data_IF_582373342136
#
_entry.id   IF_582373342136
#
_cell.length_a   1.000
_cell.length_b   1.000
_cell.length_c   1.000
_cell.angle_alpha   90.00
_cell.angle_beta   90.00
_cell.angle_gamma   90.00
#
_symmetry.space_group_name_H-M   'P 1'
#
loop_
_entity.id
_entity.type
_entity.pdbx_description
1 polymer ?
#
# COMPACT_ATOMS: atom_id res chain seq x y z
N UNK A 1 2.66 0.12 -24.12
CA UNK A 1 3.56 0.06 -23.13
C UNK A 1 3.65 -1.02 -22.04
N UNK A 2 4.29 -2.34 -21.74
CA UNK A 2 4.25 -2.65 -20.42
C UNK A 2 5.07 -2.55 -19.46
N UNK A 3 5.57 -1.51 -18.64
CA UNK A 3 6.85 -1.80 -18.10
C UNK A 3 6.58 -1.12 -16.79
N UNK A 4 6.11 -2.32 -15.74
CA UNK A 4 5.99 -1.63 -14.31
C UNK A 4 5.84 -3.40 -13.59
N UNK A 5 6.47 -4.04 -14.34
CA UNK A 5 6.69 -5.86 -13.96
C UNK A 5 7.60 -5.73 -12.85
N UNK A 6 7.03 -5.64 -11.19
CA UNK A 6 8.41 -6.43 -10.94
C UNK A 6 8.55 -8.03 -11.01
N UNK A 7 9.40 -8.26 -11.67
CA UNK A 7 9.62 -9.48 -11.96
C UNK A 7 10.51 -10.57 -11.30
N UNK A 8 11.23 -10.22 -9.94
CA UNK A 8 12.11 -11.03 -9.16
C UNK A 8 12.06 -10.78 -7.91
N UNK A 9 10.98 -10.70 -7.03
CA UNK A 9 10.75 -10.09 -5.92
C UNK A 9 10.87 -11.11 -4.28
N UNK A 10 10.98 -12.41 -4.84
CA UNK A 10 11.77 -13.14 -3.92
C UNK A 10 12.41 -13.25 -2.77
N UNK A 11 13.09 -12.71 -3.93
CA UNK A 11 15.01 -12.64 -3.21
C UNK A 11 15.55 -11.14 -3.43
N UNK A 12 14.67 -10.44 -3.26
CA UNK A 12 14.89 -9.16 -3.49
C UNK A 12 15.80 -8.55 -2.14
N UNK A 13 16.91 -8.02 -1.80
CA UNK A 13 16.91 -8.05 -0.42
C UNK A 13 16.11 -6.01 -0.22
N UNK A 14 16.32 -5.61 1.15
CA UNK A 14 15.76 -4.09 1.30
C UNK A 14 16.65 -3.39 0.31
N UNK A 15 17.59 -3.61 -0.05
CA UNK A 15 19.00 -2.80 -0.76
C UNK A 15 17.92 -1.99 -1.87
N UNK A 16 17.67 -3.57 -3.37
CA UNK A 16 16.73 -3.37 -4.08
C UNK A 16 15.24 -2.83 -3.76
N UNK A 17 14.58 -2.95 -2.49
CA UNK A 17 13.51 -2.34 -2.54
C UNK A 17 13.43 -0.62 -2.63
N UNK A 18 15.03 -0.55 -1.90
CA UNK A 18 15.01 1.64 -1.66
C UNK A 18 15.42 1.80 -3.05
N UNK A 19 16.13 1.14 -3.78
CA UNK A 19 16.60 1.34 -5.17
C UNK A 19 15.37 1.93 -5.48
N UNK A 20 14.43 1.02 -5.79
CA UNK A 20 13.20 0.79 -6.69
C UNK A 20 12.32 2.08 -5.79
N UNK A 21 12.36 2.40 -4.81
CA UNK A 21 11.55 3.74 -4.45
C UNK A 21 12.31 4.85 -5.03
N UNK A 22 13.73 4.58 -4.95
CA UNK A 22 14.45 5.77 -4.86
C UNK A 22 14.42 6.19 -7.09
N UNK A 23 14.30 4.98 -7.67
CA UNK A 23 14.07 5.21 -9.21
C UNK A 23 12.21 5.64 -9.66
N UNK A 24 11.73 5.49 -8.35
CA UNK A 24 10.32 6.53 -8.75
C UNK A 24 9.58 6.54 -8.47
N UNK A 25 10.32 7.55 -6.83
CA UNK A 25 9.41 8.30 -5.73
C UNK A 25 10.21 9.48 -5.77
N UNK A 26 9.62 10.69 -5.32
CA UNK A 26 10.36 11.76 -5.11
C UNK A 26 11.19 11.53 -3.51
N UNK A 27 11.71 12.22 -2.64
CA UNK A 27 12.03 12.09 -1.11
C UNK A 27 11.07 13.03 -0.25
N UNK A 28 10.14 13.36 -1.13
CA UNK A 28 9.20 13.65 -0.14
C UNK A 28 7.63 13.33 -0.50
N UNK A 29 7.53 12.01 -1.05
CA UNK A 29 6.39 11.30 -1.90
C UNK A 29 5.97 10.88 -0.88
N UNK A 30 4.75 10.48 -1.12
CA UNK A 30 3.13 9.98 -0.10
C UNK A 30 2.83 8.96 -0.83
N UNK A 31 2.07 8.44 -0.38
CA UNK A 31 1.67 6.85 -0.61
C UNK A 31 -0.16 6.86 -0.19
N UNK A 32 -1.05 6.95 -0.39
CA UNK A 32 -2.25 6.71 0.42
C UNK A 32 -3.03 5.96 -0.49
N UNK A 33 -3.62 4.39 0.70
CA UNK A 33 -4.37 3.88 0.39
C UNK A 33 -5.70 4.16 0.75
N UNK A 34 -6.94 4.14 0.08
CA UNK A 34 -8.69 4.17 0.43
C UNK A 34 -9.36 3.17 0.35
N UNK A 35 -10.05 2.82 1.20
CA UNK A 35 -10.97 1.35 1.40
C UNK A 35 -12.21 1.52 2.01
N UNK A 36 -13.26 0.75 1.89
CA UNK A 36 -13.83 0.39 2.66
C UNK A 36 -13.57 -1.13 3.35
N UNK A 37 -13.55 -1.20 5.08
CA UNK A 37 -13.95 -2.40 5.84
C UNK A 37 -14.98 -2.38 6.43
N UNK A 38 -15.37 -3.29 7.14
CA UNK A 38 -16.61 -3.40 8.18
C UNK A 38 -16.98 -2.41 8.73
N UNK A 39 -15.92 -2.20 9.34
CA UNK A 39 -16.00 -0.98 10.31
C UNK A 39 -16.21 0.34 9.93
N UNK A 40 -16.14 0.68 8.62
CA UNK A 40 -16.26 1.63 7.86
C UNK A 40 -15.30 2.42 7.38
N UNK A 41 -15.11 3.89 6.47
CA UNK A 41 -14.15 3.74 5.07
C UNK A 41 -12.56 3.98 5.89
N UNK A 42 -11.70 3.36 5.65
CA UNK A 42 -10.08 3.37 5.86
C UNK A 42 -9.45 4.55 4.95
N UNK A 43 -8.07 5.41 5.53
CA UNK A 43 -7.43 6.02 4.66
C UNK A 43 -6.18 6.01 5.28
N UNK A 44 -5.15 4.80 4.70
CA UNK A 44 -3.69 5.01 5.31
C UNK A 44 -2.46 5.15 4.60
N UNK A 45 -2.19 6.55 4.99
CA UNK A 45 -1.55 7.36 4.23
C UNK A 45 0.64 6.80 4.70
N UNK A 46 1.07 6.69 4.02
CA UNK A 46 2.79 6.93 4.42
C UNK A 46 3.64 7.52 3.70
N UNK A 47 4.44 7.92 4.60
CA UNK A 47 5.98 8.88 3.75
C UNK A 47 6.99 7.81 3.18
N UNK A 48 7.68 8.55 2.16
CA UNK A 48 8.95 8.05 1.61
C UNK A 48 9.55 6.54 1.99
N UNK A 49 9.61 7.06 3.63
CA UNK A 49 10.91 6.08 4.33
C UNK A 49 10.19 4.63 3.94
N UNK A 50 8.53 4.19 3.97
CA UNK A 50 8.17 3.70 4.55
C UNK A 50 7.06 2.51 3.26
N UNK A 51 7.40 3.55 1.91
CA UNK A 51 7.02 3.31 0.75
C UNK A 51 7.86 1.90 0.16
N UNK A 52 9.40 1.12 0.03
CA UNK A 52 9.68 0.25 -0.06
C UNK A 52 9.60 -0.99 0.48
N UNK A 53 8.58 -0.70 1.55
CA UNK A 53 8.14 -1.45 2.50
C UNK A 53 6.73 -1.99 2.75
N UNK A 54 6.09 -0.89 2.18
CA UNK A 54 5.02 -1.03 1.56
C UNK A 54 4.71 -2.18 0.59
N UNK A 55 5.36 -2.14 -0.62
CA UNK A 55 5.55 -2.78 -1.86
C UNK A 55 5.91 -4.44 -1.59
N UNK A 56 7.05 -4.22 -0.81
CA UNK A 56 7.53 -5.71 0.05
C UNK A 56 6.62 -6.13 0.55
N UNK A 57 6.06 -5.76 0.98
CA UNK A 57 4.53 -6.97 2.11
C UNK A 57 3.55 -7.13 1.19
N UNK A 58 3.55 -6.46 -0.10
CA UNK A 58 2.57 -7.63 -1.08
C UNK A 58 3.04 -8.78 -1.10
N UNK A 59 4.62 -8.80 -1.52
CA UNK A 59 4.95 -10.06 -2.13
C UNK A 59 5.37 -11.02 -0.82
N UNK A 60 5.46 -10.56 0.46
CA UNK A 60 5.33 -11.07 1.40
C UNK A 60 4.36 -11.78 2.06
N UNK A 61 3.20 -11.21 1.49
CA UNK A 61 1.82 -11.72 1.29
C UNK A 61 1.49 -12.91 0.53
N UNK A 62 2.74 -13.64 -0.28
CA UNK A 62 2.28 -14.65 -1.07
C UNK A 62 2.11 -14.02 -2.75
N UNK A 63 2.04 -12.97 -2.71
CA UNK A 63 2.47 -11.99 -4.06
C UNK A 63 3.47 -12.79 -4.92
N UNK A 64 3.07 -13.18 -6.18
CA UNK A 64 4.29 -13.77 -7.24
C UNK A 64 4.65 -12.21 -8.27
N UNK A 65 3.56 -11.47 -8.77
CA UNK A 65 3.05 -10.49 -9.84
C UNK A 65 2.32 -9.60 -8.99
N UNK A 66 2.87 -7.89 -9.80
CA UNK A 66 1.61 -6.98 -9.35
C UNK A 66 2.15 -6.30 -10.42
N UNK A 67 0.99 -5.32 -11.13
CA UNK A 67 1.25 -4.76 -12.09
C UNK A 67 -0.18 -3.49 -12.15
N UNK A 68 -0.20 -2.57 -12.65
CA UNK A 68 -1.44 -1.92 -12.92
C UNK A 68 -1.58 -1.33 -14.03
N UNK A 69 -3.51 -1.97 -14.23
CA UNK A 69 -3.74 -1.50 -15.65
C UNK A 69 -4.55 -0.23 -15.88
N UNK A 70 -4.00 0.92 -16.40
CA UNK A 70 -4.67 1.86 -16.29
C UNK A 70 -5.85 1.94 -17.64
N UNK A 71 -6.84 2.37 -17.53
CA UNK A 71 -8.16 2.46 -18.64
C UNK A 71 -8.78 4.09 -18.57
N UNK A 72 -8.24 4.43 -19.93
CA UNK A 72 -8.64 5.98 -19.99
C UNK A 72 -7.87 7.31 -18.80
N UNK A 73 -6.46 6.78 -18.82
CA UNK A 73 -6.43 7.86 -17.93
C UNK A 73 -6.17 9.19 -18.46
N UNK A 74 -6.67 10.08 -17.17
CA UNK A 74 -6.63 11.69 -17.73
C UNK A 74 -5.08 12.45 -17.52
N UNK A 75 -4.44 12.97 -18.00
CA UNK A 75 -3.57 13.79 -17.55
C UNK A 75 -3.71 15.63 -17.67
N UNK A 76 -2.84 15.80 -16.93
CA UNK A 76 -3.34 17.46 -16.48
C UNK A 76 -1.86 17.88 -16.59
N UNK A 77 -1.74 18.77 -17.08
CA UNK A 77 -0.11 19.74 -17.15
C UNK A 77 -0.08 20.64 -16.22
N UNK A 78 0.31 21.18 -15.03
CA UNK A 78 0.28 22.26 -14.04
C UNK A 78 2.25 22.52 -14.43
N UNK A 79 2.20 23.94 -14.26
CA UNK A 79 4.02 24.66 -13.89
C UNK A 79 5.12 23.99 -13.97
N UNK A 80 4.77 22.69 -12.19
CA UNK A 80 5.63 22.19 -11.78
C UNK A 80 5.56 20.69 -11.41
N UNK A 81 4.49 20.04 -12.01
CA UNK A 81 3.74 18.85 -11.97
C UNK A 81 2.81 18.47 -12.70
N UNK A 82 2.67 17.27 -13.20
CA UNK A 82 1.78 16.53 -13.71
C UNK A 82 1.13 15.67 -12.78
N UNK A 83 -0.43 15.94 -13.45
CA UNK A 83 -1.52 14.90 -12.68
C UNK A 83 -2.13 13.96 -13.77
N UNK A 84 -1.59 12.83 -13.33
CA UNK A 84 -2.40 11.30 -13.95
C UNK A 84 -3.66 10.56 -12.78
N UNK A 85 -4.86 11.21 -13.69
CA UNK A 85 -6.15 10.15 -12.89
C UNK A 85 -6.82 9.59 -13.64
N UNK A 86 -6.52 8.73 -13.36
CA UNK A 86 -7.30 7.25 -13.50
C UNK A 86 -8.35 6.47 -13.23
N UNK A 87 -10.14 6.78 -13.48
CA UNK A 87 -10.99 6.42 -12.21
C UNK A 87 -11.15 5.08 -12.61
N UNK A 88 -10.80 3.93 -13.78
CA UNK A 88 -10.51 2.72 -13.89
C UNK A 88 -9.19 1.73 -14.14
N UNK A 89 -8.91 1.94 -13.03
CA UNK A 89 -7.63 1.46 -12.25
C UNK A 89 -7.80 0.18 -11.54
N UNK A 90 -6.87 -1.03 -12.54
CA UNK A 90 -7.40 -2.32 -11.86
C UNK A 90 -5.37 -2.40 -11.28
N UNK A 91 -5.25 -2.57 -10.03
CA UNK A 91 -4.09 -3.58 -9.44
C UNK A 91 -4.48 -4.83 -9.23
N UNK A 92 -3.64 -5.54 -10.05
CA UNK A 92 -3.62 -7.02 -10.45
C UNK A 92 -2.16 -7.88 -9.79
N UNK A 93 -2.97 -8.74 -8.67
CA UNK A 93 -2.21 -9.68 -8.27
C UNK A 93 -1.99 -11.15 -8.70
N UNK A 94 -0.55 -11.57 -9.00
CA UNK A 94 -1.13 -13.16 -8.90
C UNK A 94 -0.33 -14.03 -7.84
N UNK A 95 -1.19 -14.78 -7.07
CA UNK A 95 -0.49 -15.55 -5.55
C UNK A 95 0.32 -16.63 -6.63
N UNK A 96 0.96 -16.81 -5.42
CA UNK A 96 1.62 -18.03 -5.54
C UNK A 96 0.84 -19.95 -5.25
N UNK A 97 1.86 -20.69 -4.69
CA UNK A 97 1.30 -21.66 -4.16
C UNK A 97 0.76 -21.61 -2.77
N UNK A 98 -0.34 -22.38 -2.39
CA UNK A 98 -1.28 -23.26 -3.46
C UNK A 98 -1.84 -23.05 -4.16
N UNK A 99 -2.96 -21.90 -4.30
CA UNK A 99 -4.08 -21.54 -4.77
C UNK A 99 -3.82 -21.00 -6.01
N UNK A 100 -2.36 -20.38 -6.31
CA UNK A 100 -2.10 -19.69 -7.93
C UNK A 100 -3.57 -19.04 -8.15
N UNK A 101 -3.99 -17.75 -6.99
CA UNK A 101 -5.22 -17.02 -6.87
C UNK A 101 -4.85 -15.56 -7.79
N UNK A 102 -5.69 -15.58 -8.93
CA UNK A 102 -5.72 -13.92 -9.62
C UNK A 102 -6.18 -12.72 -8.40
N UNK A 103 -5.78 -12.16 -8.39
CA UNK A 103 -6.89 -10.75 -7.67
C UNK A 103 -7.01 -9.56 -8.37
N UNK A 104 -8.12 -9.30 -8.40
CA UNK A 104 -8.07 -7.83 -9.52
C UNK A 104 -8.66 -7.23 -8.42
N UNK A 105 -8.17 -5.57 -7.70
CA UNK A 105 -8.62 -4.66 -6.91
C UNK A 105 -9.05 -3.87 -7.78
N UNK A 106 -9.91 -3.26 -7.70
CA UNK A 106 -10.46 -2.31 -8.99
C UNK A 106 -10.66 -0.94 -8.14
N UNK A 107 -10.11 0.29 -8.90
CA UNK A 107 -10.44 1.49 -8.00
C UNK A 107 -9.98 2.70 -8.58
N UNK A 108 -9.88 3.63 -8.15
CA UNK A 108 -9.30 5.08 -8.80
C UNK A 108 -7.75 5.03 -8.46
N UNK A 109 -7.23 5.79 -9.44
CA UNK A 109 -5.26 5.95 -9.18
C UNK A 109 -5.35 7.44 -9.63
N UNK A 110 -4.90 8.01 -8.83
CA UNK A 110 -4.26 9.42 -8.65
C UNK A 110 -2.74 9.72 -8.82
N UNK A 111 -2.49 9.58 -9.44
CA UNK A 111 -0.28 10.40 -9.73
C UNK A 111 -0.20 11.60 -9.91
N UNK A 112 0.55 12.25 -8.73
CA UNK A 112 1.74 13.12 -9.43
C UNK A 112 2.77 13.22 -9.26
N UNK A 113 3.06 13.47 -10.54
CA UNK A 113 5.14 13.42 -10.55
C UNK A 113 5.07 14.41 -10.82
N UNK A 114 6.33 14.93 -10.29
CA UNK A 114 7.54 15.83 -10.61
C UNK A 114 7.63 16.61 -11.81
N UNK A 115 7.56 17.62 -12.73
CA UNK A 115 7.97 18.24 -14.03
C UNK A 115 9.23 18.83 -14.03
N UNK A 116 9.96 17.67 -13.79
CA UNK A 116 11.85 17.28 -14.20
C UNK A 116 11.94 16.02 -14.78
N UNK A 117 13.13 16.02 -15.29
CA UNK A 117 13.73 15.05 -16.06
C UNK A 117 13.65 13.82 -15.66
N UNK A 118 13.61 13.98 -13.97
CA UNK A 118 13.34 12.41 -13.66
C UNK A 118 11.93 11.60 -13.69
N UNK A 119 10.90 12.53 -13.60
CA UNK A 119 9.29 12.94 -13.64
C UNK A 119 9.33 11.43 -12.66
N UNK A 120 9.48 11.70 -11.37
CA UNK A 120 9.37 10.92 -10.22
C UNK A 120 8.07 11.21 -9.91
N UNK A 121 7.43 9.92 -8.78
CA UNK A 121 6.22 10.23 -8.36
C UNK A 121 5.98 11.02 -6.91
N UNK A 122 5.34 12.34 -6.69
CA UNK A 122 5.59 12.78 -5.19
C UNK A 122 4.18 12.04 -4.51
N UNK A 123 3.13 12.11 -5.62
CA UNK A 123 1.80 11.60 -4.37
C UNK A 123 0.73 10.61 -5.18
N UNK A 124 0.98 9.58 -4.66
CA UNK A 124 0.34 8.08 -4.92
C UNK A 124 -0.84 7.75 -4.03
N UNK A 125 -1.87 8.12 -4.85
CA UNK A 125 -3.56 7.72 -4.47
C UNK A 125 -3.98 6.98 -4.88
N UNK A 126 -4.27 5.28 -4.26
CA UNK A 126 -5.47 4.57 -5.21
C UNK A 126 -6.88 3.98 -3.95
N UNK A 127 -7.42 4.71 -4.23
CA UNK A 127 -8.74 4.62 -3.69
C UNK A 127 -9.53 3.31 -4.57
N UNK A 128 -9.54 2.02 -3.75
CA UNK A 128 -10.22 0.87 -3.77
C UNK A 128 -11.93 0.81 -4.00
N UNK A 129 -12.46 0.32 -5.01
CA UNK A 129 -13.62 0.17 -5.21
C UNK A 129 -14.40 -1.07 -4.69
N UNK A 130 -13.72 -2.03 -5.62
CA UNK A 130 -14.33 -3.83 -5.31
C UNK A 130 -12.95 -4.43 -5.68
N UNK A 131 -13.02 -5.50 -5.16
CA UNK A 131 -12.26 -6.62 -5.91
C UNK A 131 -12.73 -8.07 -6.32
N UNK A 132 -12.11 -8.96 -6.74
CA UNK A 132 -12.09 -10.05 -7.26
C UNK A 132 -11.16 -10.89 -7.27
N UNK A 133 -11.28 -12.45 -6.67
CA UNK A 133 -10.90 -13.26 -6.52
C UNK A 133 -10.94 -14.04 -7.61
N UNK A 134 -10.11 -14.33 -8.33
CA UNK A 134 -10.22 -15.53 -9.54
C UNK A 134 -9.54 -16.76 -9.96
N UNK A 135 -9.82 -18.04 -9.28
CA UNK A 135 -9.03 -19.27 -9.02
C UNK A 135 -9.16 -20.08 -10.32
N UNK A 136 -8.20 -20.41 -10.60
CA UNK A 136 -7.78 -21.70 -11.89
C UNK A 136 -9.16 -22.72 -12.02
N UNK A 137 -9.43 -23.23 -12.80
CA UNK A 137 -10.44 -23.81 -12.70
C UNK A 137 -9.86 -25.88 -12.57
N UNK A 138 -8.45 -25.27 -12.97
CA UNK A 138 -7.85 -27.01 -13.00
C UNK A 138 -7.33 -27.11 -11.33
N UNK A 139 -6.98 -26.42 -10.24
CA UNK A 139 -7.04 -26.24 -9.07
C UNK A 139 -8.33 -26.81 -8.04
N UNK A 140 -9.34 -25.74 -9.00
CA UNK A 140 -11.45 -26.66 -8.25
C UNK A 140 -11.07 -27.89 -8.71
N UNK A 141 -11.08 -28.14 -9.80
CA UNK A 141 -10.96 -29.56 -10.12
C UNK A 141 -10.24 -30.93 -9.43
N UNK A 142 -9.18 -30.42 -9.20
CA UNK A 142 -8.50 -31.61 -8.46
C UNK A 142 -8.51 -31.58 -6.65
N UNK A 143 -9.06 -30.21 -6.36
CA UNK A 143 -9.27 -30.21 -4.62
C UNK A 143 -10.71 -31.19 -4.86
N UNK A 144 -11.53 -30.70 -5.61
CA UNK A 144 -12.98 -31.17 -5.40
C UNK A 144 -12.97 -32.61 -6.04
N UNK A 145 -11.97 -33.35 -6.10
CA UNK A 145 -11.47 -34.82 -5.86
C UNK A 145 -11.14 -35.79 -5.26
N UNK A 146 -10.34 -34.39 -4.51
CA UNK A 146 -9.81 -35.75 -3.21
C UNK A 146 -10.54 -34.93 -2.14
N UNK A 147 -11.19 -33.85 -1.39
CA UNK A 147 -12.23 -33.32 -0.63
C UNK A 147 -13.48 -32.40 -0.77
N UNK A 148 -14.44 -32.85 -0.58
CA UNK A 148 -15.43 -31.59 -0.49
C UNK A 148 -14.99 -31.07 -0.03
N UNK A 149 -15.02 -30.56 1.54
CA UNK A 149 -14.37 -29.74 2.56
C UNK A 149 -13.15 -28.72 1.59
N UNK A 150 -12.67 -29.05 0.98
CA UNK A 150 -11.39 -28.16 0.03
C UNK A 150 -11.85 -27.15 -0.79
N UNK A 151 -13.31 -27.23 -1.49
CA UNK A 151 -14.00 -26.42 -2.17
C UNK A 151 -14.73 -25.25 -1.03
N UNK A 152 -15.49 -25.25 0.09
CA UNK A 152 -15.44 -24.21 1.02
C UNK A 152 -14.52 -23.25 1.29
N UNK A 153 -13.08 -24.28 1.51
CA UNK A 153 -12.21 -23.49 1.67
C UNK A 153 -11.69 -22.33 0.74
N UNK A 154 -12.23 -22.69 -0.28
CA UNK A 154 -11.68 -21.99 -1.92
C UNK A 154 -12.15 -21.07 -1.91
N UNK A 155 -13.50 -21.12 -1.50
CA UNK A 155 -14.93 -20.01 -1.36
C UNK A 155 -14.73 -18.94 -0.80
N UNK A 156 -13.81 -19.09 0.31
CA UNK A 156 -13.56 -17.73 1.05
C UNK A 156 -12.71 -16.71 0.30
N UNK A 157 -12.83 -16.10 0.54
CA UNK A 157 -11.27 -14.51 -0.05
C UNK A 157 -10.23 -15.01 0.89
N UNK A 158 -8.86 -14.48 0.14
CA UNK A 158 -7.91 -14.57 0.77
C UNK A 158 -7.36 -13.24 0.92
N UNK A 159 -8.26 -12.03 0.84
CA UNK A 159 -7.91 -10.77 1.01
C UNK A 159 -8.64 -10.02 1.56
N UNK A 160 -8.85 -8.78 1.94
CA UNK A 160 -9.74 -7.58 2.30
C UNK A 160 -9.64 -6.89 1.37
N UNK A 161 -10.93 -6.23 1.04
CA UNK A 161 -10.52 -5.39 -0.10
C UNK A 161 -9.63 -5.35 -1.19
N UNK A 162 -9.35 -7.18 -1.83
CA UNK A 162 -8.06 -6.75 -2.45
C UNK A 162 -6.93 -6.67 -2.01
N UNK A 163 -6.68 -6.42 -0.57
CA UNK A 163 -5.07 -6.40 -0.15
C UNK A 163 -5.15 -7.33 0.77
N UNK A 164 -3.56 -8.08 0.87
CA UNK A 164 -3.89 -9.68 1.88
C UNK A 164 -3.61 -8.77 3.28
N UNK A 165 -3.89 -9.49 3.74
CA UNK A 165 -3.36 -9.56 6.04
C UNK A 165 -2.61 -9.33 6.02
N UNK A 166 -0.91 -9.48 5.39
CA UNK A 166 0.21 -8.81 5.69
C UNK A 166 0.14 -7.42 5.02
N UNK A 167 -0.09 -7.06 4.29
CA UNK A 167 0.17 -5.82 4.03
C UNK A 167 -1.09 -4.78 4.43
N UNK A 168 -2.14 -5.67 5.42
CA UNK A 168 -3.07 -4.67 5.88
C UNK A 168 -2.60 -4.43 6.93
N UNK A 169 -2.10 -5.20 7.76
CA UNK A 169 -0.91 -5.46 9.38
C UNK A 169 0.02 -4.14 9.46
N UNK A 170 1.01 -4.56 8.50
CA UNK A 170 1.76 -3.69 7.93
C UNK A 170 1.28 -1.83 7.61
N UNK A 171 0.18 -1.80 7.39
CA UNK A 171 -0.25 -0.31 6.91
C UNK A 171 -0.80 0.20 8.57
N UNK A 172 -1.68 -0.68 9.38
CA UNK A 172 -2.11 -0.54 10.36
C UNK A 172 -0.99 -0.22 11.91
N UNK A 173 0.32 -1.30 11.25
CA UNK A 173 1.38 -0.83 12.23
C UNK A 173 2.08 0.78 11.87
N UNK A 174 2.11 1.12 10.57
CA UNK A 174 2.89 2.63 9.77
C UNK A 174 1.74 3.00 10.72
N UNK A 175 0.37 3.63 10.49
CA UNK A 175 -0.71 4.77 11.33
C UNK A 175 -0.21 4.79 13.07
N UNK A 176 0.06 3.89 13.79
CA UNK A 176 0.36 3.83 15.27
C UNK A 176 2.16 4.11 14.83
N UNK A 177 2.84 3.77 14.42
CA UNK A 177 4.67 4.04 14.16
C UNK A 177 4.68 5.62 14.01
N UNK A 178 3.86 6.50 13.18
CA UNK A 178 3.96 7.81 12.90
C UNK A 178 3.85 8.87 14.27
N UNK A 179 3.07 8.52 15.27
CA UNK A 179 2.81 9.41 16.72
C UNK A 179 3.73 9.06 17.27
N UNK A 180 4.53 7.71 17.26
CA UNK A 180 5.74 7.14 17.85
C UNK A 180 6.73 7.69 17.46
N UNK A 181 7.09 7.90 16.25
CA UNK A 181 8.48 8.84 15.84
C UNK A 181 8.27 9.99 16.12
N UNK A 182 7.70 11.27 16.70
CA UNK A 182 7.63 12.11 17.66
C UNK A 182 7.82 12.06 18.54
N UNK A 183 7.68 10.96 19.59
CA UNK A 183 7.98 10.36 21.07
C UNK A 183 9.44 9.96 20.77
N UNK A 184 9.65 9.07 19.78
CA UNK A 184 11.10 8.22 20.06
C UNK A 184 11.74 9.39 19.68
N UNK A 185 11.62 10.40 18.80
CA UNK A 185 12.55 11.76 18.46
C UNK A 185 13.01 12.46 19.54
N UNK A 186 12.34 12.87 20.40
CA UNK A 186 12.08 13.26 22.03
C UNK A 186 12.81 12.53 22.67
N UNK A 187 12.50 11.27 22.97
CA UNK A 187 13.29 10.20 23.75
C UNK A 187 14.82 10.22 23.57
N UNK A 188 15.18 10.55 21.87
CA UNK A 188 16.58 10.66 21.69
C UNK A 188 17.48 12.11 21.98
N UNK A 189 16.45 13.14 21.90
CA UNK A 189 16.97 14.23 21.78
C UNK A 189 17.49 14.91 23.37
N UNK A 190 16.46 14.28 24.39
CA UNK A 190 16.45 14.94 25.82
C UNK A 190 16.12 13.75 26.97
N UNK A 191 16.70 12.13 26.25
CA UNK A 191 16.27 11.34 27.27
C UNK A 191 15.86 11.15 28.36
N UNK A 192 14.66 11.38 28.27
CA UNK A 192 13.56 11.39 28.69
C UNK A 192 12.91 10.16 28.51
N UNK A 193 12.14 9.42 29.88
CA UNK A 193 11.18 8.59 29.88
C UNK A 193 9.81 8.68 28.79
N UNK A 194 9.63 7.57 28.30
CA UNK A 194 9.04 7.10 26.92
C UNK A 194 7.57 7.88 27.21
N UNK A 195 7.42 7.56 29.15
CA UNK A 195 6.17 7.69 29.33
C UNK A 195 6.33 9.80 29.64
N UNK A 196 7.18 10.36 29.66
CA UNK A 196 7.36 11.59 30.20
C UNK A 196 7.28 12.09 28.65
N UNK A 197 8.17 11.81 27.21
CA UNK A 197 7.92 11.99 25.81
C UNK A 197 6.34 11.94 25.52
N UNK A 198 5.62 11.01 25.86
CA UNK A 198 4.41 11.25 25.69
C UNK A 198 3.70 12.32 26.67
N UNK A 199 3.56 12.62 28.06
CA UNK A 199 3.07 13.53 29.08
C UNK A 199 3.46 14.68 28.19
N UNK A 200 4.42 15.17 27.88
CA UNK A 200 4.61 16.43 27.22
C UNK A 200 4.14 16.79 25.93
N UNK A 201 4.52 15.86 25.27
CA UNK A 201 3.93 15.84 24.06
C UNK A 201 2.20 16.17 23.94
N UNK A 202 1.20 15.17 24.39
CA UNK A 202 -0.23 15.48 24.82
C UNK A 202 -0.20 17.07 25.40
N UNK A 203 0.60 17.52 26.13
CA UNK A 203 0.40 18.63 27.34
C UNK A 203 0.29 19.72 25.89
N UNK A 204 1.89 19.57 24.87
CA UNK A 204 1.56 20.70 24.22
C UNK A 204 0.55 20.85 23.11
N UNK A 205 -0.07 19.56 22.75
CA UNK A 205 -1.26 19.10 21.65
C UNK A 205 -2.27 20.12 21.94
N UNK A 206 -2.47 19.65 23.81
CA UNK A 206 -3.92 20.62 24.39
C UNK A 206 -3.54 21.95 24.81
N UNK A 207 -2.29 22.34 24.55
CA UNK A 207 -2.01 24.05 24.86
C UNK A 207 -1.93 24.36 23.01
N UNK A 208 -2.12 24.08 22.46
CA UNK A 208 -2.03 24.77 20.81
C UNK A 208 -3.44 24.16 20.81
N UNK A 209 -4.34 23.46 21.44
CA UNK A 209 -5.94 23.44 20.62
C UNK A 209 -6.81 24.86 21.87
N UNK A 210 -6.56 24.76 23.04
CA UNK A 210 -6.62 25.79 23.49
C UNK A 210 -6.63 27.31 23.75
N UNK A 211 -5.31 27.72 22.93
CA UNK A 211 -4.80 29.11 22.28
C UNK A 211 -6.28 29.60 21.81
N UNK A 212 -6.36 30.93 22.06
CA UNK A 212 -7.13 31.84 21.44
C UNK A 212 -6.38 32.03 20.17
N UNK A 213 -7.03 32.49 19.13
CA UNK A 213 -7.01 32.41 17.56
C UNK A 213 -5.81 33.90 17.60
#
# INVERSE_FOLDING_TARGET
SKRGVVSHPQESDNLWWDAFATEFFEDDATLTLTFCLEDGPKRYTIGRTLIPRYFRSIFEGGVTELYYSLKHPKESFHNTSITLDCDQCTMVTHHGKPMYTKVCTDGRLILEFTFDDLMRIKSWHFAVRAHRELIPRSVVAMHSQQDPGMVETLSKNITRQGITNHTLNYLRLCVILEPMQELMSRHKAYALSPRDCLKTTLFQKWQRMVAPP
#
